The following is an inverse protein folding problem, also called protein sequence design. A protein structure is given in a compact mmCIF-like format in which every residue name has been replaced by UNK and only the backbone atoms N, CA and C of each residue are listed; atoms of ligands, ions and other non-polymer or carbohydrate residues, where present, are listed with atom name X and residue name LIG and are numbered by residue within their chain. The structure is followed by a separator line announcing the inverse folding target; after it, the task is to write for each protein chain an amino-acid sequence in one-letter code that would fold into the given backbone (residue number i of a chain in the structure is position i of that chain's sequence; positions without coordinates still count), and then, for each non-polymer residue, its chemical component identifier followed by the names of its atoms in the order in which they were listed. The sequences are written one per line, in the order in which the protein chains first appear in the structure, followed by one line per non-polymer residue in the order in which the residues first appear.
data_IF_332963612392
#
_entry.id   IF_332963612392
#
_cell.length_a   1.000
_cell.length_b   1.000
_cell.length_c   1.000
_cell.angle_alpha   90.00
_cell.angle_beta   90.00
_cell.angle_gamma   90.00
#
_symmetry.space_group_name_H-M   'P 1'
#
loop_
_entity.id
_entity.type
_entity.pdbx_description
1 polymer ?
#
# COMPACT_ATOMS: atom_id res chain seq x y z
N UNK A 1 -0.49 18.74 5.84
CA UNK A 1 -1.59 17.85 5.68
C UNK A 1 -0.40 16.65 6.67
N UNK A 2 -1.09 16.03 7.60
CA UNK A 2 -0.28 15.49 8.63
C UNK A 2 -0.52 13.62 8.29
N UNK A 3 0.39 12.86 7.50
CA UNK A 3 0.54 11.63 7.14
C UNK A 3 0.17 10.35 8.34
N UNK A 4 -0.88 9.98 8.73
CA UNK A 4 -1.19 8.84 9.61
C UNK A 4 -0.78 7.42 9.09
N UNK A 5 -0.44 6.59 9.85
CA UNK A 5 -0.77 5.33 9.44
C UNK A 5 -1.72 4.93 8.01
N UNK A 6 -3.31 5.15 8.75
CA UNK A 6 -3.96 4.84 8.06
C UNK A 6 -3.58 5.40 6.60
N UNK A 7 -3.18 6.30 6.52
CA UNK A 7 -3.22 7.56 4.92
C UNK A 7 -1.74 6.50 4.30
N UNK A 8 -0.79 6.14 4.83
CA UNK A 8 0.50 5.98 4.02
C UNK A 8 0.13 4.02 3.57
N UNK A 9 -0.89 3.31 4.43
CA UNK A 9 -1.99 2.23 3.90
C UNK A 9 -2.38 2.35 2.70
N UNK A 10 -3.50 3.43 3.05
CA UNK A 10 -4.41 4.14 1.85
C UNK A 10 -3.30 4.07 0.46
N UNK A 11 -2.54 5.10 0.64
CA UNK A 11 -1.27 5.63 -0.71
C UNK A 11 -0.88 4.35 -1.30
N UNK A 12 -0.37 3.43 -0.08
CA UNK A 12 0.16 2.45 -1.26
C UNK A 12 -0.91 0.92 -1.83
N UNK A 13 -2.30 1.04 -0.90
CA UNK A 13 -2.93 0.46 -1.51
C UNK A 13 -3.20 0.58 -3.04
N UNK A 14 -3.85 1.86 -2.59
CA UNK A 14 -4.09 2.67 -4.60
C UNK A 14 -3.14 2.75 -5.39
N UNK A 15 -1.50 2.71 -5.00
CA UNK A 15 -0.40 2.55 -5.93
C UNK A 15 -0.55 0.80 -6.41
N UNK A 16 -1.00 -0.17 -5.96
CA UNK A 16 -1.73 -1.41 -6.16
C UNK A 16 -2.50 -1.79 -7.11
N UNK A 17 -3.80 -0.55 -7.08
CA UNK A 17 -4.75 -0.71 -7.66
C UNK A 17 -4.36 -0.18 -8.89
N UNK A 18 -3.86 1.01 -8.99
CA UNK A 18 -3.29 1.41 -9.92
C UNK A 18 -2.46 0.67 -11.06
N UNK A 19 -1.58 -0.37 -10.27
CA UNK A 19 -0.74 -1.11 -10.80
C UNK A 19 -1.49 -2.57 -11.44
N UNK A 20 -2.64 -2.48 -11.57
CA UNK A 20 -3.41 -3.82 -11.73
C UNK A 20 -3.15 -4.77 -11.11
N UNK A 21 -3.34 -4.53 -10.03
CA UNK A 21 -3.30 -5.67 -8.48
C UNK A 21 -4.72 -6.62 -8.80
N UNK A 22 -4.54 -7.66 -8.72
CA UNK A 22 -5.89 -8.40 -8.63
C UNK A 22 -5.99 -9.19 -7.22
N UNK A 23 -4.67 -9.14 -6.76
CA UNK A 23 -4.61 -9.72 -4.90
C UNK A 23 -3.58 -8.89 -4.42
N UNK A 24 -3.71 -8.03 -3.06
CA UNK A 24 -3.55 -7.08 -2.41
C UNK A 24 -3.31 -7.75 -0.99
N UNK A 25 -2.23 -8.06 -0.61
CA UNK A 25 -1.57 -8.52 1.19
C UNK A 25 -1.37 -7.67 1.61
N UNK A 26 -1.62 -7.13 3.00
CA UNK A 26 -1.56 -6.30 3.81
C UNK A 26 -1.09 -6.81 5.04
N UNK A 27 0.15 -6.44 5.66
CA UNK A 27 0.49 -7.29 6.51
C UNK A 27 1.00 -5.75 8.04
N UNK A 28 0.07 -5.71 9.43
CA UNK A 28 0.79 -4.40 10.00
C UNK A 28 1.01 -5.18 11.26
N UNK A 29 1.88 -4.22 12.37
CA UNK A 29 2.25 -4.41 13.33
C UNK A 29 2.22 -3.76 14.45
N UNK A 30 1.89 -3.45 15.43
CA UNK A 30 1.58 -1.80 16.10
C UNK A 30 0.86 -0.28 15.92
N UNK A 31 -0.52 -0.98 15.01
CA UNK A 31 -1.02 -0.05 14.51
C UNK A 31 -0.52 0.44 13.28
N UNK A 32 0.62 -0.53 13.02
CA UNK A 32 1.22 0.23 11.53
C UNK A 32 2.49 0.91 11.82
N UNK A 33 2.73 1.39 12.99
CA UNK A 33 4.12 1.93 13.47
C UNK A 33 5.59 1.02 13.20
N UNK A 34 5.22 0.22 13.85
CA UNK A 34 6.60 -0.70 13.69
C UNK A 34 6.79 -1.42 12.37
N UNK A 35 5.55 -1.94 11.70
CA UNK A 35 6.01 -2.63 10.67
C UNK A 35 4.39 -2.50 9.81
N UNK A 36 4.57 -1.99 8.55
CA UNK A 36 3.61 -2.39 7.64
C UNK A 36 4.54 -2.96 6.40
N UNK A 37 3.62 -3.85 5.66
CA UNK A 37 4.18 -3.96 4.44
C UNK A 37 2.71 -5.01 3.66
N UNK A 38 3.04 -4.28 2.14
CA UNK A 38 2.08 -4.62 1.01
C UNK A 38 2.63 -5.48 0.19
N UNK A 39 2.21 -6.12 -0.29
CA UNK A 39 2.41 -7.07 -1.27
C UNK A 39 1.48 -7.22 -1.98
N UNK A 40 1.92 -6.64 -3.49
CA UNK A 40 0.74 -6.71 -4.72
C UNK A 40 1.18 -8.10 -5.95
N UNK A 41 0.40 -8.09 -6.55
CA UNK A 41 0.28 -8.95 -7.88
C UNK A 41 0.41 -7.99 -9.46
N UNK A 42 0.62 -6.96 -9.52
CA UNK A 42 0.44 -5.57 -10.22
C UNK A 42 1.57 -6.07 -10.91
N UNK A 43 1.65 -4.98 -12.28
CA UNK A 43 2.76 -5.40 -13.23
C UNK A 43 3.93 -5.07 -12.70
N UNK A 44 4.62 -4.72 -11.57
CA UNK A 44 5.67 -4.08 -11.02
C UNK A 44 6.02 -2.91 -11.41
N UNK A 45 7.30 -2.41 -11.04
CA UNK A 45 8.21 -1.37 -11.31
C UNK A 45 9.19 -1.70 -12.20
N UNK A 46 9.74 -1.12 -12.85
CA UNK A 46 11.31 -1.44 -13.99
C UNK A 46 12.29 -1.22 -13.20
N UNK A 47 13.39 -1.75 -12.47
CA UNK A 47 14.77 -1.27 -12.21
C UNK A 47 15.03 0.32 -12.27
N UNK A 48 15.37 0.99 -13.25
CA UNK A 48 15.38 2.03 -13.89
C UNK A 48 14.40 3.26 -12.98
N UNK A 49 13.05 2.80 -12.77
CA UNK A 49 12.25 3.55 -12.46
C UNK A 49 12.17 3.75 -10.82
N UNK A 50 12.51 2.34 -10.17
CA UNK A 50 12.27 2.13 -8.84
C UNK A 50 12.87 3.09 -7.98
N UNK A 51 14.75 3.54 -8.16
CA UNK A 51 14.93 4.90 -7.54
C UNK A 51 14.43 6.21 -7.77
N UNK A 52 13.62 6.44 -8.96
CA UNK A 52 12.75 7.45 -9.47
C UNK A 52 11.89 7.48 -8.42
N UNK A 53 10.95 6.31 -8.15
CA UNK A 53 10.01 6.28 -7.18
C UNK A 53 10.18 6.96 -5.62
N UNK A 54 11.55 7.08 -5.61
CA UNK A 54 11.63 7.85 -4.46
C UNK A 54 11.68 9.16 -4.70
N UNK A 55 11.94 9.89 -5.37
CA UNK A 55 12.10 11.42 -6.31
C UNK A 55 10.94 12.26 -6.09
N UNK A 56 11.16 13.41 -4.94
CA UNK A 56 9.87 14.47 -4.93
C UNK A 56 9.56 14.80 -6.45
N UNK A 57 8.01 14.89 -6.86
CA UNK A 57 7.97 15.35 -8.04
C UNK A 57 7.88 14.13 -9.03
N UNK A 58 8.65 13.12 -8.82
CA UNK A 58 8.88 12.17 -9.69
C UNK A 58 7.27 11.25 -9.87
N UNK A 59 6.53 11.53 -10.97
CA UNK A 59 5.42 10.89 -11.57
C UNK A 59 5.26 10.11 -13.01
N UNK A 60 5.15 9.18 -12.83
CA UNK A 60 4.80 8.18 -14.12
C UNK A 60 4.25 8.63 -14.39
N UNK A 61 2.86 9.23 -14.30
CA UNK A 61 1.61 9.44 -14.40
C UNK A 61 0.82 10.59 -14.90
N UNK A 62 2.03 11.89 -14.84
CA UNK A 62 1.62 13.09 -15.79
C UNK A 62 2.89 13.32 -16.13
N UNK A 63 3.59 13.52 -17.40
CA UNK A 63 4.45 13.70 -18.74
C UNK A 63 3.93 15.15 -19.35
N UNK A 64 2.82 15.36 -19.05
CA UNK A 64 2.31 16.88 -20.26
C UNK A 64 1.62 17.88 -19.45
N UNK A 65 1.21 18.54 -19.63
CA UNK A 65 0.01 19.75 -18.85
C UNK A 65 -1.15 19.01 -19.48
N UNK A 66 -1.64 18.58 -20.39
CA UNK A 66 -2.53 17.50 -20.71
C UNK A 66 -3.45 16.11 -20.30
N UNK A 67 -2.36 15.46 -19.78
CA UNK A 67 -2.41 14.49 -19.01
C UNK A 67 -3.59 14.97 -17.48
N UNK A 68 -3.11 16.37 -17.19
CA UNK A 68 -4.04 16.62 -15.99
C UNK A 68 -5.26 15.92 -16.04
N UNK A 69 -6.27 16.56 -17.23
CA UNK A 69 -7.54 16.30 -17.87
C UNK A 69 -8.28 15.01 -17.69
N UNK A 70 -7.02 13.86 -18.02
CA UNK A 70 -7.28 12.46 -18.03
C UNK A 70 -6.68 11.50 -17.20
N UNK A 71 -6.19 12.43 -16.17
CA UNK A 71 -5.82 11.21 -14.73
C UNK A 71 -7.15 10.56 -14.51
N UNK A 72 -7.22 9.96 -14.44
CA UNK A 72 -8.67 8.84 -14.20
C UNK A 72 -7.84 7.63 -12.22
N UNK A 73 -6.30 8.03 -12.45
CA UNK A 73 -5.57 7.53 -11.08
C UNK A 73 -6.02 8.16 -9.78
N UNK A 74 -6.17 7.51 -8.23
CA UNK A 74 -6.48 8.07 -7.49
C UNK A 74 -5.28 9.00 -6.86
N UNK A 75 -3.93 8.15 -6.99
CA UNK A 75 -2.63 8.96 -6.72
C UNK A 75 -1.57 9.73 -7.99
N UNK A 76 -1.94 10.62 -8.47
CA UNK A 76 -1.45 11.94 -9.15
C UNK A 76 -0.16 12.32 -8.64
N UNK A 77 -0.12 12.29 -7.58
CA UNK A 77 0.92 13.41 -6.98
C UNK A 77 2.42 13.18 -6.97
N UNK A 78 2.62 12.05 -6.98
CA UNK A 78 4.04 11.38 -7.53
C UNK A 78 4.73 11.50 -5.63
N UNK A 79 4.49 12.22 -4.67
CA UNK A 79 4.99 12.64 -3.68
C UNK A 79 5.03 11.49 -2.43
N UNK A 80 4.04 10.74 -2.54
CA UNK A 80 3.51 9.90 -1.25
C UNK A 80 4.70 9.16 -0.96
N UNK A 81 5.60 8.19 -1.51
CA UNK A 81 6.54 7.20 -1.37
C UNK A 81 7.59 7.72 -0.94
N UNK A 82 8.02 9.42 -1.80
CA UNK A 82 9.37 9.72 -1.16
C UNK A 82 8.73 10.60 0.13
N UNK A 83 8.00 10.84 0.68
CA UNK A 83 7.49 11.12 1.70
C UNK A 83 7.06 10.57 2.69
N UNK A 84 6.94 9.14 2.75
CA UNK A 84 6.63 8.03 3.68
C UNK A 84 8.38 7.56 3.75
N UNK A 85 9.24 7.29 3.17
CA UNK A 85 10.77 7.07 2.89
C UNK A 85 11.25 8.39 3.32
N UNK A 86 10.99 9.34 3.71
CA UNK A 86 11.66 10.73 4.52
C UNK A 86 11.59 10.50 5.93
N UNK A 87 10.60 9.79 6.44
CA UNK A 87 9.99 9.53 7.65
C UNK A 87 9.70 7.72 8.16
N UNK A 88 11.07 7.19 7.73
CA UNK A 88 10.92 5.81 7.78
C UNK A 88 11.77 5.28 7.07
N UNK A 89 12.18 3.77 7.71
CA UNK A 89 12.71 2.58 6.81
C UNK A 89 11.79 1.82 5.90
N UNK A 90 12.35 2.16 4.36
CA UNK A 90 11.52 1.25 3.32
C UNK A 90 12.31 0.31 3.00
N UNK A 91 11.91 -0.84 2.49
CA UNK A 91 12.17 -1.80 1.61
C UNK A 91 11.12 -2.08 0.66
N UNK A 92 11.86 -1.98 -0.80
CA UNK A 92 10.71 -2.48 -1.99
C UNK A 92 11.30 -3.20 -2.49
N UNK A 93 10.68 -4.53 -3.05
CA UNK A 93 11.37 -5.17 -3.98
C UNK A 93 10.38 -5.35 -5.21
N UNK A 94 10.38 -5.49 -6.30
CA UNK A 94 9.67 -5.20 -7.11
C UNK A 94 10.15 -6.25 -8.65
N UNK A 95 9.32 -6.76 -9.26
CA UNK A 95 9.68 -7.40 -10.57
C UNK A 95 8.30 -7.30 -11.54
N UNK A 96 9.02 -6.67 -12.79
CA UNK A 96 7.87 -6.91 -13.74
C UNK A 96 8.05 -7.83 -14.92
N UNK A 97 6.93 -8.32 -15.59
CA UNK A 97 6.54 -9.72 -16.08
C UNK A 97 7.65 -9.86 -17.43
N UNK A 98 8.62 -8.65 -17.51
CA UNK A 98 9.29 -8.66 -18.70
C UNK A 98 11.00 -8.93 -18.45
N UNK A 99 10.68 -8.76 -17.26
CA UNK A 99 11.83 -9.15 -16.06
C UNK A 99 12.34 -10.46 -15.87
N UNK A 100 13.56 -11.08 -15.62
CA UNK A 100 13.69 -12.41 -15.57
C UNK A 100 13.75 -12.17 -13.80
N UNK A 101 14.90 -11.20 -13.17
CA UNK A 101 15.30 -11.00 -12.03
C UNK A 101 14.39 -9.36 -11.43
N UNK A 102 14.10 -9.72 -10.33
CA UNK A 102 13.76 -8.55 -9.47
C UNK A 102 14.93 -8.26 -8.79
N UNK A 103 14.16 -6.75 -8.36
CA UNK A 103 15.28 -5.68 -7.63
C UNK A 103 14.51 -5.56 -6.23
N UNK A 104 15.52 -5.19 -5.54
CA UNK A 104 15.22 -4.66 -4.14
C UNK A 104 16.38 -3.17 -3.71
N UNK A 105 15.70 -2.42 -3.53
CA UNK A 105 15.98 -1.20 -3.02
C UNK A 105 15.66 -0.99 -1.62
N UNK A 106 16.80 -0.24 -0.79
CA UNK A 106 16.43 -0.03 0.48
C UNK A 106 16.68 1.62 1.20
N UNK A 107 15.83 2.47 1.78
CA UNK A 107 15.65 3.38 1.82
C UNK A 107 15.45 3.82 3.20
N UNK A 108 16.62 5.05 3.77
CA UNK A 108 16.21 5.40 5.13
C UNK A 108 15.98 6.84 5.25
N UNK A 109 15.27 7.18 5.77
CA UNK A 109 15.12 8.95 5.83
C UNK A 109 15.38 9.54 4.48
N UNK A 110 14.70 8.97 3.44
CA UNK A 110 15.06 9.59 2.09
C UNK A 110 16.02 9.27 1.21
N UNK A 111 16.86 8.88 1.82
CA UNK A 111 18.55 8.64 0.98
C UNK A 111 17.98 7.09 0.64
N UNK A 112 18.84 6.82 -0.90
CA UNK A 112 18.80 5.30 -0.63
C UNK A 112 20.18 5.34 -0.55
N UNK A 113 20.24 3.47 0.21
CA UNK A 113 21.43 2.90 0.83
C UNK A 113 22.00 1.76 -0.43
N UNK A 114 21.06 1.36 -0.60
CA UNK A 114 21.55 0.07 -1.70
C UNK A 114 20.11 -0.05 -2.59
N UNK A 115 20.85 -0.81 -3.36
CA UNK A 115 20.24 -1.25 -4.81
C UNK A 115 20.88 -2.97 -5.04
N UNK A 116 19.78 -3.68 -5.15
CA UNK A 116 20.50 -5.43 -5.54
C UNK A 116 19.48 -6.01 -6.18
N UNK A 117 19.90 -7.00 -7.37
CA UNK A 117 19.52 -8.02 -7.48
C UNK A 117 18.62 -8.67 -6.62
N UNK A 118 17.06 -9.62 -6.87
CA UNK A 118 17.14 -10.50 -5.90
C UNK A 118 15.72 -11.40 -6.49
N UNK A 119 15.43 -12.33 -5.99
CA UNK A 119 14.47 -13.69 -6.97
C UNK A 119 13.04 -12.71 -5.93
N UNK A 120 12.62 -12.39 -6.94
CA UNK A 120 10.99 -12.29 -6.39
C UNK A 120 9.91 -12.63 -7.22
N UNK A 121 8.63 -12.69 -6.93
CA UNK A 121 7.60 -13.10 -8.07
C UNK A 121 7.16 -11.81 -9.03
N UNK A 122 6.56 -11.84 -9.84
CA UNK A 122 5.76 -10.69 -10.49
C UNK A 122 5.37 -9.25 -9.35
N UNK A 123 5.09 -8.40 -9.35
CA UNK A 123 4.66 -7.07 -8.45
C UNK A 123 5.70 -6.46 -7.74
N UNK A 124 5.16 -6.14 -6.69
CA UNK A 124 5.46 -5.55 -5.65
C UNK A 124 5.50 -5.60 -4.29
N UNK A 125 6.30 -5.73 -3.57
CA UNK A 125 6.44 -5.93 -2.36
C UNK A 125 7.05 -4.58 -1.51
N UNK A 126 6.58 -3.55 -0.76
CA UNK A 126 6.92 -2.53 0.11
C UNK A 126 6.56 -2.91 1.21
N UNK A 127 7.49 -2.94 2.13
CA UNK A 127 7.84 -2.97 3.52
C UNK A 127 8.58 -1.46 4.69
N UNK A 128 7.62 -1.05 5.48
CA UNK A 128 8.04 0.14 6.20
C UNK A 128 8.30 -0.28 7.36
N UNK A 129 9.34 0.14 7.91
CA UNK A 129 9.52 -0.25 9.14
C UNK A 129 10.00 0.76 10.23
N UNK A 130 9.78 1.36 11.35
CA UNK A 130 10.35 2.17 12.09
C UNK A 130 9.56 3.63 11.91
N UNK A 131 8.24 3.99 11.28
CA UNK A 131 7.10 5.09 10.94
C UNK A 131 7.75 6.26 11.97
N UNK A 132 8.10 7.21 11.76
CA UNK A 132 8.18 8.44 12.11
C UNK A 132 9.41 8.63 13.16
N UNK A 133 10.36 7.33 13.07
CA UNK A 133 11.83 7.52 13.76
C UNK A 133 12.64 8.51 14.17
N UNK A 134 12.53 9.59 13.09
CA UNK A 134 13.31 10.52 13.12
C UNK A 134 12.03 12.16 13.22
N UNK A 135 11.22 11.58 13.75
CA UNK A 135 10.19 12.81 13.96
C UNK A 135 9.56 12.33 15.04
N UNK A 136 10.41 12.64 16.17
CA UNK A 136 9.78 12.50 17.84
C UNK A 136 8.52 13.31 18.40
N UNK A 137 8.44 14.40 17.61
CA UNK A 137 7.37 15.15 18.26
C UNK A 137 5.68 15.04 17.57
N UNK A 138 5.83 13.64 16.49
CA UNK A 138 5.10 13.18 15.61
C UNK A 138 4.62 12.04 16.52
N UNK A 139 5.75 10.62 16.84
CA UNK A 139 5.52 10.31 18.06
C UNK A 139 4.48 10.00 18.75
N UNK A 140 4.76 10.66 19.88
CA UNK A 140 4.10 11.33 21.04
C UNK A 140 2.56 12.11 20.64
N UNK A 141 2.50 12.13 19.65
CA UNK A 141 1.13 12.34 19.23
C UNK A 141 0.02 11.03 18.68
N UNK A 142 0.79 9.83 18.48
CA UNK A 142 -0.04 8.82 18.36
C UNK A 142 -0.96 8.05 18.96
N UNK A 143 -1.74 7.27 18.55
CA UNK A 143 -2.77 6.83 19.52
C UNK A 143 -2.67 5.45 20.01
N UNK A 144 -3.17 4.68 21.03
CA UNK A 144 -3.01 3.63 21.39
C UNK A 144 -3.06 2.54 19.77
N UNK A 145 -2.01 1.81 20.03
CA UNK A 145 -2.20 0.94 18.56
C UNK A 145 -3.46 0.59 18.10
N UNK A 146 -4.32 -0.17 18.60
CA UNK A 146 -5.69 -0.47 18.37
C UNK A 146 -6.31 0.28 17.90
N UNK A 147 -6.17 2.07 17.81
CA UNK A 147 -6.93 2.69 17.49
C UNK A 147 -6.43 2.73 16.28
N UNK A 148 -5.12 3.38 16.27
CA UNK A 148 -4.37 3.35 14.84
C UNK A 148 -4.70 1.99 13.82
N UNK A 149 -4.79 0.67 14.23
CA UNK A 149 -5.40 -0.22 13.99
C UNK A 149 -6.77 -0.24 12.90
N UNK A 150 -7.83 0.30 13.86
CA UNK A 150 -9.04 0.28 13.36
C UNK A 150 -9.18 1.65 12.07
N UNK A 151 -8.22 2.41 12.99
CA UNK A 151 -8.47 3.46 11.29
C UNK A 151 -7.51 3.20 10.13
N UNK A 152 -6.82 1.80 10.04
CA UNK A 152 -6.30 1.42 8.46
C UNK A 152 -7.24 0.49 8.50
N UNK A 153 -8.28 -0.69 8.97
CA UNK A 153 -9.08 -1.14 8.98
C UNK A 153 -10.29 -0.49 8.31
N UNK A 154 -10.95 0.65 8.43
CA UNK A 154 -11.70 1.29 7.95
C UNK A 154 -11.16 1.98 6.74
N UNK A 155 -10.27 2.35 6.40
CA UNK A 155 -10.29 2.66 5.15
C UNK A 155 -9.73 1.45 4.42
N UNK A 156 -9.00 0.15 5.02
CA UNK A 156 -9.45 -0.84 3.95
C UNK A 156 -10.67 -1.66 3.46
N UNK A 157 -11.64 -1.18 4.66
CA UNK A 157 -13.05 -2.18 4.41
C UNK A 157 -13.65 -1.50 3.37
N UNK A 158 -13.48 -0.08 3.69
CA UNK A 158 -13.67 1.28 2.07
C UNK A 158 -13.33 0.76 0.52
N UNK A 159 -11.81 1.18 0.81
CA UNK A 159 -11.61 0.31 -0.53
C UNK A 159 -12.12 -1.13 -1.01
N UNK A 160 -12.14 -1.95 -0.08
CA UNK A 160 -12.35 -3.39 -0.43
C UNK A 160 -14.16 -3.51 -1.13
N UNK A 161 -15.16 -3.01 -0.52
CA UNK A 161 -16.24 -2.40 -0.91
C UNK A 161 -16.54 -1.53 -2.83
N UNK A 162 -15.53 -1.09 -2.77
CA UNK A 162 -15.49 -0.41 -4.11
C UNK A 162 -14.63 -1.40 -4.95
N UNK A 163 -14.03 -2.41 -4.89
CA UNK A 163 -12.85 -3.06 -5.77
C UNK A 163 -13.35 -4.46 -5.37
N UNK A 164 -14.38 -4.70 -5.65
CA UNK A 164 -14.78 -6.19 -5.11
C UNK A 164 -14.25 -7.14 -6.02
N UNK A 165 -13.44 -7.02 -7.16
CA UNK A 165 -13.09 -7.33 -7.73
C UNK A 165 -11.40 -8.05 -7.63
N UNK A 166 -10.94 -7.39 -6.53
CA UNK A 166 -9.78 -7.15 -5.99
C UNK A 166 -9.65 -8.35 -4.32
N UNK A 167 -8.85 -9.01 -4.42
CA UNK A 167 -9.21 -9.93 -3.43
C UNK A 167 -7.78 -9.40 -2.60
N UNK A 168 -8.31 -9.15 -1.23
CA UNK A 168 -7.63 -8.03 -0.03
C UNK A 168 -8.10 -8.66 0.93
N UNK A 169 -6.46 -8.77 1.74
CA UNK A 169 -6.03 -9.51 2.87
C UNK A 169 -5.55 -8.38 3.75
N UNK A 170 -5.90 -8.07 5.00
CA UNK A 170 -5.35 -7.49 6.32
C UNK A 170 -5.34 -8.28 7.37
N UNK A 171 -4.32 -8.16 7.94
CA UNK A 171 -3.54 -9.05 8.72
C UNK A 171 -2.37 -7.97 9.81
N UNK A 172 -3.14 -8.18 11.33
CA UNK A 172 -2.91 -7.11 12.14
C UNK A 172 -1.86 -8.12 12.92
N UNK A 173 -0.68 -8.20 13.84
CA UNK A 173 -0.32 -9.00 14.61
C UNK A 173 0.06 -10.40 14.18
N UNK A 174 -0.45 -11.02 13.14
CA UNK A 174 -0.60 -12.49 12.93
C UNK A 174 -1.85 -12.48 12.91
N UNK A 175 -2.79 -11.92 13.24
CA UNK A 175 -4.04 -12.32 13.04
C UNK A 175 -4.62 -11.69 11.81
N UNK A 176 -5.42 -12.28 10.63
CA UNK A 176 -6.68 -11.64 9.98
C UNK A 176 -7.57 -11.34 10.34
N UNK A 177 -7.77 -10.00 10.00
CA UNK A 177 -8.59 -8.78 10.04
C UNK A 177 -9.79 -8.53 8.94
N UNK A 178 -9.56 -8.82 7.66
CA UNK A 178 -10.53 -8.46 6.63
C UNK A 178 -9.62 -10.08 5.29
N UNK A 179 -10.41 -10.66 4.73
CA UNK A 179 -9.87 -10.92 4.03
C UNK A 179 -11.16 -11.30 2.77
N UNK A 180 -11.33 -10.85 1.40
CA UNK A 180 -11.81 -10.73 0.35
C UNK A 180 -11.76 -12.31 -0.65
N UNK A 181 -12.61 -12.53 -1.57
CA UNK A 181 -12.24 -13.05 -2.46
C UNK A 181 -11.89 -12.90 -3.71
N UNK A 182 -12.24 -11.91 -4.56
CA UNK A 182 -11.92 -10.92 -5.35
C UNK A 182 -12.56 -10.83 -6.61
N UNK A 183 -14.04 -11.63 -6.28
CA UNK A 183 -14.69 -12.23 -7.46
C UNK A 183 -15.68 -11.39 -8.25
N UNK A 184 -15.59 -9.82 -7.68
CA UNK A 184 -16.62 -9.14 -8.11
C UNK A 184 -17.37 -8.76 -7.69
N UNK A 185 -18.56 -10.06 -6.72
CA UNK A 185 -19.40 -9.90 -6.10
C UNK A 185 -19.42 -9.19 -4.57
N UNK A 186 -20.06 -8.00 -4.76
CA UNK A 186 -20.49 -6.96 -3.14
C UNK A 186 -20.57 -7.73 -1.84
N UNK A 187 -21.15 -8.90 -2.02
CA UNK A 187 -22.19 -9.46 -1.23
C UNK A 187 -21.50 -10.52 -1.01
N UNK A 188 -20.03 -10.95 -1.55
CA UNK A 188 -19.21 -11.84 -0.76
C UNK A 188 -18.15 -10.75 0.41
N UNK A 189 -17.77 -9.19 -0.42
CA UNK A 189 -17.24 -8.82 0.33
C UNK A 189 -17.95 -8.29 1.66
N UNK A 190 -18.56 -7.88 1.63
CA UNK A 190 -19.57 -8.12 2.66
C UNK A 190 -19.32 -9.17 3.80
N UNK A 191 -19.73 -10.49 3.04
CA UNK A 191 -19.34 -11.56 4.17
C UNK A 191 -18.39 -11.70 4.50
N UNK A 192 -17.30 -11.69 4.10
CA UNK A 192 -16.03 -11.54 4.17
C UNK A 192 -15.03 -10.31 5.49
N UNK A 193 -16.36 -9.09 5.72
CA UNK A 193 -15.87 -8.03 6.20
C UNK A 193 -16.75 -8.27 7.32
N UNK A 194 -17.99 -8.56 7.29
CA UNK A 194 -19.00 -8.07 8.49
C UNK A 194 -19.85 -9.57 8.89
N UNK A 195 -19.56 -10.35 8.13
CA UNK A 195 -19.64 -12.03 8.32
C UNK A 195 -21.39 -12.16 7.71
N UNK A 196 -21.71 -13.28 8.36
CA UNK A 196 -23.15 -14.10 6.93
C UNK A 196 -24.18 -12.98 7.78
N UNK A 197 -24.44 -12.77 9.08
CA UNK A 197 -25.73 -12.47 9.57
C UNK A 197 -25.69 -11.04 8.35
N UNK A 198 -24.78 -9.89 8.27
CA UNK A 198 -25.27 -8.51 7.77
C UNK A 198 -25.16 -9.20 6.20
N UNK A 199 -24.16 -10.29 5.37
CA UNK A 199 -24.56 -10.30 4.22
C UNK A 199 -25.78 -10.51 3.41
N UNK A 200 -26.61 -11.55 4.53
CA UNK A 200 -28.00 -12.21 4.27
C UNK A 200 -29.04 -10.94 4.33
N UNK A 201 -28.47 -9.96 4.58
CA UNK A 201 -29.51 -8.83 4.97
C UNK A 201 -29.38 -7.74 4.34
N UNK A 202 -28.57 -7.84 2.82
CA UNK A 202 -28.35 -6.77 2.07
C UNK A 202 -29.10 -6.77 1.20
N UNK A 203 -30.35 -5.67 1.18
CA UNK A 203 -31.24 -5.76 0.12
C UNK A 203 -30.75 -5.24 -1.07
N UNK A 204 -31.12 -5.83 -2.25
CA UNK A 204 -30.74 -5.89 -3.90
C UNK A 204 -30.93 -4.48 -4.17
#
# INVERSE_FOLDING_TARGET
MYKRQASVVKELVENSIDAGATNINIEIKNGGISYIRITDNGKGIMPDDMEMAFERHATSKIRNASDLETVTSMGFRGEALASIAAISKVEMISKTGENEIGYKVNVQAGKIINKEETGCSKGTIITITDLFFNTPVRYKFLKKDFTEAGYIEDVITRIALIHPEIAIKLTSSGKTIIQTSGNGDIKSVVYGIYGKDVADNILE
#
